data_IF_948360331425
#
_entry.id   IF_948360331425
#
_cell.length_a   1.000
_cell.length_b   1.000
_cell.length_c   1.000
_cell.angle_alpha   90.00
_cell.angle_beta   90.00
_cell.angle_gamma   90.00
#
_symmetry.space_group_name_H-M   'P 1'
#
loop_
_entity.id
_entity.type
_entity.pdbx_description
1 polymer ?
#
# COMPACT_ATOMS: atom_id res chain seq x y z
N UNK A 1 2.88 -2.46 -24.19
CA UNK A 1 2.29 -3.25 -25.15
C UNK A 1 1.22 -2.65 -26.12
N UNK A 2 0.91 -3.18 -27.52
CA UNK A 2 0.34 -2.51 -28.72
C UNK A 2 -1.49 -2.16 -28.64
N UNK A 3 -1.82 -2.93 -27.67
CA UNK A 3 -2.98 -3.13 -27.40
C UNK A 3 -3.56 -1.97 -25.82
N UNK A 4 -2.47 -1.53 -24.95
CA UNK A 4 -2.63 -1.12 -23.85
C UNK A 4 -3.27 -1.95 -22.74
N UNK A 5 -3.66 -3.04 -22.65
CA UNK A 5 -4.54 -4.11 -21.92
C UNK A 5 -2.90 -4.87 -20.96
N UNK A 6 -3.41 -5.07 -19.91
CA UNK A 6 -2.79 -6.01 -19.27
C UNK A 6 -3.48 -7.57 -19.49
N UNK A 7 -2.94 -8.79 -20.07
CA UNK A 7 -3.55 -9.99 -19.80
C UNK A 7 -3.20 -10.74 -18.72
N UNK A 8 -4.10 -11.90 -18.74
CA UNK A 8 -4.25 -12.81 -17.57
C UNK A 8 -3.11 -13.62 -17.45
N UNK A 9 -2.51 -13.96 -19.38
CA UNK A 9 -1.05 -14.77 -18.92
C UNK A 9 -0.20 -13.79 -18.92
N UNK A 10 0.55 -13.83 -18.04
CA UNK A 10 1.88 -13.26 -17.83
C UNK A 10 2.93 -13.29 -19.11
N UNK A 11 2.67 -14.21 -19.76
CA UNK A 11 3.48 -14.08 -21.06
C UNK A 11 3.46 -13.47 -22.03
N UNK A 12 2.68 -13.34 -22.21
CA UNK A 12 1.70 -12.06 -23.14
C UNK A 12 1.77 -10.93 -22.45
N UNK A 13 2.09 -10.85 -21.58
CA UNK A 13 2.57 -9.27 -20.75
C UNK A 13 4.25 -8.63 -21.23
N UNK A 14 4.73 -9.83 -22.36
CA UNK A 14 6.29 -10.05 -22.20
C UNK A 14 6.77 -9.37 -23.39
N UNK A 15 7.39 -8.44 -23.77
CA UNK A 15 8.33 -7.44 -25.13
C UNK A 15 9.46 -8.74 -24.77
N UNK A 16 9.99 -8.75 -26.04
CA UNK A 16 11.22 -9.55 -26.92
C UNK A 16 11.72 -8.63 -28.05
N UNK A 17 13.12 -7.97 -27.16
CA UNK A 17 13.66 -6.91 -28.18
C UNK A 17 15.35 -7.97 -28.66
N UNK A 18 14.99 -8.29 -30.12
CA UNK A 18 16.55 -9.03 -30.64
C UNK A 18 16.87 -7.89 -30.93
N UNK A 19 18.30 -7.83 -30.79
CA UNK A 19 19.25 -6.86 -31.54
C UNK A 19 20.86 -7.09 -31.74
N UNK A 20 21.31 -7.49 -33.11
CA UNK A 20 22.72 -7.47 -33.18
C UNK A 20 23.54 -6.54 -33.43
N UNK A 21 23.08 -5.04 -33.27
CA UNK A 21 23.96 -4.41 -32.89
C UNK A 21 24.97 -4.06 -32.06
N UNK A 22 25.62 -3.70 -31.84
CA UNK A 22 26.81 -3.67 -30.53
C UNK A 22 26.29 -2.33 -29.60
N UNK A 23 26.05 -1.43 -30.36
CA UNK A 23 25.63 0.07 -29.98
C UNK A 23 24.48 -0.06 -29.19
N UNK A 24 23.42 -0.74 -29.67
CA UNK A 24 22.55 -0.94 -28.72
C UNK A 24 22.60 -1.46 -27.09
N UNK A 25 23.66 -1.41 -26.68
CA UNK A 25 24.06 -2.39 -25.45
C UNK A 25 23.23 -1.91 -24.84
N UNK A 26 22.57 -2.81 -23.97
CA UNK A 26 21.26 -2.70 -22.79
C UNK A 26 21.67 -2.02 -21.75
N UNK A 27 21.67 -0.89 -21.35
CA UNK A 27 21.85 0.46 -20.34
C UNK A 27 20.88 0.33 -19.12
N UNK A 28 21.48 0.31 -18.09
CA UNK A 28 20.73 0.08 -16.79
C UNK A 28 19.87 1.60 -16.95
N UNK A 29 18.07 1.51 -16.80
CA UNK A 29 17.72 2.21 -17.12
C UNK A 29 17.02 2.89 -15.35
N UNK A 30 17.21 4.12 -15.84
CA UNK A 30 17.37 4.83 -14.49
C UNK A 30 16.13 5.46 -13.54
N UNK A 31 14.99 5.21 -14.25
CA UNK A 31 13.70 5.50 -13.52
C UNK A 31 12.78 4.34 -13.21
N UNK A 32 13.03 3.07 -14.19
CA UNK A 32 12.42 2.18 -13.85
C UNK A 32 13.10 0.79 -14.08
N UNK A 33 14.34 0.60 -12.94
CA UNK A 33 16.22 -0.10 -12.72
C UNK A 33 15.40 -1.79 -13.30
N UNK A 34 14.35 -2.50 -12.70
CA UNK A 34 14.23 -3.72 -12.57
C UNK A 34 13.51 -4.03 -14.27
N UNK A 35 12.75 -3.15 -15.00
CA UNK A 35 12.06 -3.07 -16.22
C UNK A 35 12.86 -4.14 -17.59
N UNK A 36 14.37 -3.64 -17.52
CA UNK A 36 14.80 -5.12 -19.13
C UNK A 36 15.93 -5.90 -18.33
N UNK A 37 15.25 -6.77 -18.72
CA UNK A 37 15.55 -8.32 -17.69
C UNK A 37 15.74 -9.20 -18.88
N UNK A 38 17.07 -9.02 -19.08
CA UNK A 38 18.40 -9.84 -19.63
C UNK A 38 19.08 -11.05 -19.63
N UNK A 39 19.05 -11.27 -18.59
CA UNK A 39 19.83 -12.44 -17.76
C UNK A 39 18.82 -13.58 -17.82
N UNK A 40 18.77 -14.41 -17.90
CA UNK A 40 18.30 -15.97 -18.21
C UNK A 40 18.53 -16.82 -17.30
N UNK A 41 17.49 -17.70 -16.57
CA UNK A 41 18.23 -18.33 -15.44
C UNK A 41 16.84 -19.55 -15.53
N UNK A 42 17.69 -20.88 -15.79
CA UNK A 42 16.75 -22.03 -16.14
C UNK A 42 16.57 -23.30 -14.44
N UNK A 43 15.62 -23.61 -14.52
CA UNK A 43 15.61 -24.51 -13.00
C UNK A 43 16.05 -25.91 -13.60
N UNK A 44 17.06 -26.38 -12.87
CA UNK A 44 17.76 -27.54 -12.95
C UNK A 44 17.03 -29.01 -13.42
N UNK A 45 16.86 -29.66 -13.97
CA UNK A 45 16.43 -30.58 -13.99
C UNK A 45 15.94 -32.28 -13.04
N UNK A 46 16.80 -31.68 -11.59
CA UNK A 46 16.43 -31.95 -10.25
C UNK A 46 14.73 -31.92 -9.69
N UNK A 47 14.04 -31.09 -10.83
CA UNK A 47 12.93 -30.25 -10.56
C UNK A 47 11.71 -31.62 -10.31
N UNK A 48 11.12 -31.55 -9.58
CA UNK A 48 9.84 -32.63 -9.55
C UNK A 48 8.49 -31.61 -9.15
N UNK A 49 7.80 -31.78 -9.88
CA UNK A 49 6.38 -31.02 -9.73
C UNK A 49 5.84 -30.98 -8.46
N UNK A 50 5.62 -29.44 -7.87
CA UNK A 50 5.24 -29.73 -6.28
C UNK A 50 3.52 -29.51 -6.28
N UNK A 51 2.98 -29.04 -7.31
CA UNK A 51 1.60 -28.69 -7.23
C UNK A 51 1.20 -28.16 -6.13
N UNK A 52 1.34 -26.27 -5.78
CA UNK A 52 1.13 -26.14 -5.18
C UNK A 52 -0.05 -24.97 -4.66
N UNK A 53 -0.96 -25.21 -3.84
CA UNK A 53 -1.98 -23.70 -3.83
C UNK A 53 -1.25 -22.69 -3.90
N UNK A 54 -1.11 -22.13 -4.84
CA UNK A 54 -0.87 -20.18 -4.85
C UNK A 54 -1.62 -19.46 -5.00
N UNK A 55 -1.89 -18.12 -4.01
CA UNK A 55 -2.77 -17.32 -3.87
C UNK A 55 -1.79 -16.39 -4.69
N UNK A 56 -2.30 -15.10 -5.53
CA UNK A 56 -1.49 -13.86 -6.18
C UNK A 56 -3.14 -13.23 -6.58
N UNK A 57 -2.67 -11.64 -6.53
CA UNK A 57 -3.75 -10.94 -6.70
C UNK A 57 -2.67 -9.63 -6.87
N UNK A 58 -3.31 -8.78 -8.01
CA UNK A 58 -2.53 -7.89 -7.93
C UNK A 58 -3.87 -6.39 -6.85
N UNK A 59 -2.81 -5.37 -6.01
CA UNK A 59 -3.24 -4.55 -5.41
C UNK A 59 -4.62 -4.11 -6.24
N UNK A 60 -5.13 -4.10 -5.27
CA UNK A 60 -6.82 -3.55 -5.31
C UNK A 60 -7.32 -2.33 -4.80
N UNK A 61 -6.23 -1.87 -3.54
CA UNK A 61 -6.45 -0.64 -3.06
C UNK A 61 -5.24 0.44 -2.95
N UNK A 62 -5.17 1.53 -3.40
CA UNK A 62 -4.51 2.24 -2.96
C UNK A 62 -4.15 3.41 -2.35
N UNK A 63 -4.89 2.74 -0.94
CA UNK A 63 -5.43 3.91 -0.04
C UNK A 63 -5.85 5.41 -0.38
N UNK A 64 -6.67 5.05 -1.27
CA UNK A 64 -6.99 6.68 -1.87
C UNK A 64 -8.95 7.01 -1.88
N UNK A 65 -8.92 8.00 -1.41
CA UNK A 65 -10.68 8.28 -1.73
C UNK A 65 -10.95 8.11 -2.81
N UNK A 66 -11.71 7.33 -3.00
CA UNK A 66 -12.84 7.33 -4.32
C UNK A 66 -13.81 8.21 -4.90
N UNK A 67 -14.49 7.88 -5.87
CA UNK A 67 -16.04 9.13 -6.03
C UNK A 67 -16.91 8.91 -5.26
N UNK A 68 -17.17 7.49 -4.77
CA UNK A 68 -18.21 7.28 -3.88
C UNK A 68 -17.94 7.97 -2.42
N UNK A 69 -16.77 8.53 -1.63
CA UNK A 69 -16.76 9.47 -1.18
C UNK A 69 -18.02 11.06 -1.11
N UNK A 70 -18.24 10.93 -2.36
CA UNK A 70 -19.10 12.19 -2.73
C UNK A 70 -20.53 11.98 -2.32
N UNK A 71 -21.07 10.90 -1.96
CA UNK A 71 -22.09 10.57 -1.67
C UNK A 71 -22.15 10.69 0.21
N UNK A 72 -20.80 10.21 0.37
CA UNK A 72 -21.04 10.60 1.82
C UNK A 72 -20.73 11.39 2.54
N UNK A 73 -20.28 12.82 1.36
CA UNK A 73 -19.85 14.21 2.37
C UNK A 73 -21.13 14.75 2.00
N UNK A 74 -21.53 14.52 0.67
CA UNK A 74 -22.98 15.03 0.45
C UNK A 74 -24.37 14.70 2.26
N UNK A 75 -24.05 13.54 2.63
CA UNK A 75 -24.86 13.25 3.74
C UNK A 75 -24.47 13.32 4.70
N UNK A 76 -23.54 14.28 4.75
CA UNK A 76 -22.74 14.32 6.23
C UNK A 76 -22.67 15.83 6.11
N UNK A 77 -22.31 16.70 5.26
CA UNK A 77 -22.64 18.41 5.36
C UNK A 77 -23.92 18.21 4.96
N UNK A 78 -24.76 17.99 4.54
CA UNK A 78 -26.44 18.13 4.23
C UNK A 78 -26.83 17.71 5.73
N UNK A 79 -26.73 16.79 6.78
CA UNK A 79 -27.14 16.39 8.00
C UNK A 79 -27.03 17.56 8.82
N UNK A 80 -25.23 18.29 9.28
CA UNK A 80 -25.04 19.06 9.58
C UNK A 80 -25.60 20.52 9.54
N UNK A 81 -25.63 21.05 8.05
CA UNK A 81 -26.74 22.08 7.77
C UNK A 81 -28.72 22.11 7.75
N UNK A 82 -28.48 20.97 7.89
CA UNK A 82 -30.47 20.87 7.53
C UNK A 82 -30.89 20.90 6.64
N UNK A 83 -30.08 20.87 5.38
CA UNK A 83 -30.53 20.86 4.14
C UNK A 83 -30.79 19.17 3.45
N UNK A 84 -31.61 19.38 2.73
CA UNK A 84 -32.49 18.01 2.40
C UNK A 84 -31.39 17.92 1.06
N UNK A 85 -30.63 16.35 1.60
CA UNK A 85 -29.49 15.96 0.27
C UNK A 85 -30.95 15.69 -0.93
N UNK A 86 -32.49 15.19 -1.06
CA UNK A 86 -32.83 14.73 -2.18
C UNK A 86 -33.52 16.23 -2.99
N UNK A 87 -33.37 17.47 -2.41
CA UNK A 87 -33.77 18.74 -3.35
C UNK A 87 -32.54 18.98 -3.80
N UNK A 88 -32.61 18.67 -5.29
CA UNK A 88 -31.31 18.61 -6.36
C UNK A 88 -30.95 19.88 -6.78
N UNK A 89 -31.99 21.03 -7.03
CA UNK A 89 -32.48 22.62 -7.47
C UNK A 89 -33.14 23.53 -7.14
N UNK A 90 -33.06 24.44 -6.66
CA UNK A 90 -33.81 25.89 -6.79
C UNK A 90 -34.15 26.38 -5.18
N UNK A 91 -33.15 25.78 -4.39
CA UNK A 91 -33.53 26.17 -2.76
C UNK A 91 -32.93 26.87 -2.17
N UNK A 92 -31.20 27.13 -3.47
CA UNK A 92 -30.11 28.16 -2.61
C UNK A 92 -30.62 28.90 -1.97
N UNK A 93 -31.47 30.04 -1.79
CA UNK A 93 -31.38 31.24 -0.81
C UNK A 93 -31.95 30.26 0.26
N UNK A 94 -32.87 28.83 0.79
CA UNK A 94 -33.12 28.64 1.92
C UNK A 94 -31.94 28.03 2.57
N UNK A 95 -31.24 27.09 1.67
CA UNK A 95 -30.11 26.69 2.05
C UNK A 95 -28.93 27.61 2.30
N UNK A 96 -28.79 28.51 1.83
CA UNK A 96 -27.78 30.36 2.26
C UNK A 96 -27.91 30.19 3.72
N UNK A 97 -29.54 30.49 4.04
CA UNK A 97 -29.94 31.08 5.14
C UNK A 97 -29.14 29.81 6.57
N UNK A 98 -29.50 28.67 5.93
CA UNK A 98 -29.26 27.53 7.38
C UNK A 98 -28.05 27.47 7.41
N UNK A 99 -26.85 27.67 6.01
CA UNK A 99 -25.98 27.24 6.11
C UNK A 99 -25.13 28.79 6.75
N UNK A 100 -25.93 29.62 6.82
CA UNK A 100 -25.38 31.18 7.70
C UNK A 100 -25.55 30.98 8.89
N UNK A 101 -26.53 30.29 9.60
CA UNK A 101 -26.83 30.03 11.09
C UNK A 101 -25.79 29.47 11.46
N UNK A 102 -24.84 28.25 10.93
CA UNK A 102 -23.33 27.70 11.49
C UNK A 102 -22.07 28.20 11.04
N UNK A 103 -21.88 28.79 10.07
CA UNK A 103 -20.76 29.35 9.51
C UNK A 103 -21.09 30.76 9.08
N UNK A 104 -20.01 31.29 9.20
CA UNK A 104 -19.96 32.16 8.39
C UNK A 104 -19.70 32.40 6.89
N UNK A 105 -20.31 32.83 6.22
CA UNK A 105 -20.21 33.18 4.64
C UNK A 105 -20.07 33.96 3.65
N UNK A 106 -20.74 35.19 4.83
CA UNK A 106 -20.37 36.54 4.26
C UNK A 106 -19.05 37.34 4.26
N UNK A 107 -18.89 37.99 3.12
CA UNK A 107 -17.74 39.10 3.01
C UNK A 107 -16.98 38.18 1.62
N UNK A 108 -17.32 37.51 0.39
CA UNK A 108 -16.86 38.22 -0.82
C UNK A 108 -17.85 38.41 -2.12
N UNK A 109 -18.46 39.36 -1.55
CA UNK A 109 -19.40 40.34 -2.99
C UNK A 109 -18.86 41.14 -3.58
N UNK A 110 -17.51 41.72 -2.91
CA UNK A 110 -16.68 42.06 -4.40
C UNK A 110 -16.03 41.63 -5.53
N UNK A 111 -16.79 41.07 -6.33
CA UNK A 111 -16.42 40.83 -7.84
C UNK A 111 -15.42 42.09 -8.33
N UNK A 112 -13.97 41.73 -8.13
CA UNK A 112 -13.08 42.24 -8.80
C UNK A 112 -12.29 42.83 -7.97
N UNK A 113 -12.29 43.29 -6.71
CA UNK A 113 -10.99 43.02 -5.70
C UNK A 113 -10.20 41.91 -4.84
N UNK A 114 -8.88 42.57 -5.44
CA UNK A 114 -8.26 41.23 -5.16
C UNK A 114 -8.45 41.07 -3.42
N UNK A 115 -8.95 39.83 -2.83
CA UNK A 115 -9.12 39.54 -1.70
C UNK A 115 -7.73 39.44 -1.07
N UNK A 116 -6.68 40.35 -0.76
CA UNK A 116 -5.55 40.06 -0.51
C UNK A 116 -5.21 40.30 0.98
N UNK A 117 -6.54 41.48 1.70
CA UNK A 117 -6.04 41.58 2.98
C UNK A 117 -7.29 41.02 4.10
N UNK A 118 -7.49 40.37 4.41
CA UNK A 118 -8.84 39.49 5.74
C UNK A 118 -7.44 38.66 6.27
N UNK A 119 -7.42 39.07 7.29
CA UNK A 119 -6.84 38.15 8.62
C UNK A 119 -7.51 36.94 9.18
N UNK A 120 -6.98 35.77 9.35
CA UNK A 120 -7.63 34.64 9.56
C UNK A 120 -7.53 34.63 11.58
N UNK A 121 -8.93 34.08 11.93
CA UNK A 121 -8.55 34.21 13.17
C UNK A 121 -8.16 32.64 14.12
N UNK A 122 -6.81 33.25 14.11
CA UNK A 122 -5.81 31.94 14.66
C UNK A 122 -6.20 31.03 15.62
N UNK A 123 -6.84 31.51 16.70
CA UNK A 123 -7.22 30.83 17.85
C UNK A 123 -7.91 29.58 17.53
N UNK A 124 -8.78 29.20 15.83
CA UNK A 124 -9.51 28.04 16.08
C UNK A 124 -8.80 26.82 15.18
N UNK A 125 -7.20 27.50 15.43
CA UNK A 125 -6.24 26.35 14.50
C UNK A 125 -5.52 25.62 15.75
N UNK A 126 -5.75 26.46 17.00
CA UNK A 126 -5.05 25.83 18.78
C UNK A 126 -6.35 24.61 18.85
N UNK A 127 -7.32 24.71 18.31
CA UNK A 127 -8.93 24.01 18.67
C UNK A 127 -8.56 22.72 18.06
N UNK A 128 -7.82 22.26 16.77
CA UNK A 128 -7.43 21.02 16.01
C UNK A 128 -6.96 20.08 17.07
N UNK A 129 -7.44 18.73 17.19
CA UNK A 129 -6.64 18.02 18.70
C UNK A 129 -5.45 18.15 18.59
N UNK A 130 -4.36 18.33 19.19
CA UNK A 130 -3.38 18.68 19.37
C UNK A 130 -2.79 17.05 19.18
N UNK A 131 -3.39 15.80 19.55
CA UNK A 131 -3.04 14.77 19.79
C UNK A 131 -3.11 13.66 18.50
N UNK A 132 -3.51 14.55 17.67
CA UNK A 132 -3.88 13.96 16.14
C UNK A 132 -2.87 14.58 15.00
N UNK A 133 -1.99 16.06 15.48
CA UNK A 133 -1.04 16.83 14.30
C UNK A 133 0.72 16.53 15.23
N UNK A 134 1.23 15.63 14.51
CA UNK A 134 2.33 15.51 14.68
C UNK A 134 3.89 16.23 14.46
N UNK A 135 4.53 16.78 14.94
CA UNK A 135 5.97 17.24 14.53
C UNK A 135 6.15 18.85 13.59
N UNK A 136 6.81 18.43 12.80
CA UNK A 136 6.66 20.13 12.14
C UNK A 136 4.81 20.26 11.42
N UNK A 137 3.73 19.72 11.34
CA UNK A 137 2.95 20.06 11.48
C UNK A 137 2.37 20.69 12.03
N UNK A 138 2.81 20.66 13.68
CA UNK A 138 1.74 21.52 14.81
C UNK A 138 2.56 22.77 14.56
N UNK A 139 3.97 23.27 14.20
CA UNK A 139 4.48 24.90 13.22
C UNK A 139 3.89 25.18 12.71
N UNK A 140 3.01 24.40 11.69
CA UNK A 140 2.65 24.98 10.06
C UNK A 140 1.53 25.46 10.20
N UNK A 141 0.41 24.80 11.74
CA UNK A 141 -0.49 25.61 12.29
C UNK A 141 -0.33 26.54 13.81
N UNK A 142 0.78 27.07 13.77
CA UNK A 142 1.53 28.03 14.50
C UNK A 142 1.07 29.13 14.60
N UNK A 143 0.30 30.00 15.55
CA UNK A 143 -0.19 31.05 15.34
C UNK A 143 0.81 32.11 14.89
N UNK A 144 2.05 31.95 15.10
CA UNK A 144 2.94 32.69 14.23
C UNK A 144 2.87 32.63 12.66
N UNK A 145 3.01 31.56 12.60
CA UNK A 145 2.85 31.24 10.80
C UNK A 145 1.50 31.45 10.43
N UNK A 146 0.64 31.25 10.65
CA UNK A 146 -1.09 31.91 10.68
C UNK A 146 -1.24 33.29 10.34
N UNK A 147 0.09 34.13 11.09
CA UNK A 147 -0.57 35.48 11.52
C UNK A 147 0.51 36.37 10.66
N UNK A 148 1.77 35.35 9.97
CA UNK A 148 2.38 36.03 8.56
C UNK A 148 2.21 36.08 7.32
N UNK A 149 0.91 35.81 7.19
CA UNK A 149 0.36 35.09 6.41
C UNK A 149 -0.54 36.50 5.33
N UNK A 150 -0.28 37.33 4.99
CA UNK A 150 -0.59 38.42 3.71
C UNK A 150 -0.44 37.63 2.51
N UNK A 151 -1.78 36.59 2.37
CA UNK A 151 -1.29 35.57 1.40
C UNK A 151 -1.60 35.64 -0.23
N UNK A 152 -0.78 34.94 -0.58
CA UNK A 152 -0.64 34.95 -2.49
C UNK A 152 -1.59 34.11 -2.70
N UNK A 153 -2.19 33.91 -3.62
CA UNK A 153 -3.31 32.57 -4.05
C UNK A 153 -2.60 31.12 -3.77
N UNK A 154 -1.70 31.14 -3.70
CA UNK A 154 0.04 30.32 -3.98
C UNK A 154 -0.38 29.46 -2.74
N UNK A 155 -0.47 30.77 -1.41
CA UNK A 155 -0.84 30.35 0.11
C UNK A 155 -2.04 30.17 0.68
N UNK A 156 -3.09 30.66 -0.55
CA UNK A 156 -4.01 29.83 0.09
C UNK A 156 -4.70 28.53 -0.28
N UNK A 157 -4.07 28.15 -1.69
CA UNK A 157 -4.05 26.90 -1.63
C UNK A 157 -3.41 25.73 -1.28
N UNK A 158 -2.62 26.28 -0.45
CA UNK A 158 -1.53 25.64 0.60
C UNK A 158 -1.86 24.76 1.99
N UNK A 159 -3.04 26.10 2.53
CA UNK A 159 -3.65 25.66 4.24
C UNK A 159 -4.69 24.90 3.46
N UNK A 160 -5.34 25.65 2.74
CA UNK A 160 -6.55 24.57 2.41
C UNK A 160 -6.33 23.30 1.76
N UNK A 161 -5.19 22.78 1.55
CA UNK A 161 -4.63 21.52 1.16
C UNK A 161 -4.43 20.99 2.44
N UNK A 162 -3.70 21.72 3.39
CA UNK A 162 -2.96 21.15 4.72
C UNK A 162 -4.41 21.15 5.62
N UNK A 163 -5.44 21.79 5.20
CA UNK A 163 -6.42 21.41 6.35
C UNK A 163 -7.25 20.06 5.88
N UNK A 164 -6.90 19.75 4.64
CA UNK A 164 -7.68 18.33 4.36
C UNK A 164 -6.78 17.20 4.73
N UNK A 165 -5.45 17.42 4.73
CA UNK A 165 -4.75 16.39 4.36
C UNK A 165 -4.71 16.24 6.46
N UNK A 166 -4.67 16.76 6.96
CA UNK A 166 -4.66 16.83 8.98
C UNK A 166 -5.82 15.71 8.86
N UNK A 167 -7.37 16.07 8.17
CA UNK A 167 -8.23 15.09 8.33
C UNK A 167 -8.50 13.77 7.40
N UNK A 168 -7.84 13.26 6.61
CA UNK A 168 -7.29 12.31 6.33
C UNK A 168 -7.41 10.76 6.64
N UNK A 169 -6.91 10.90 8.02
CA UNK A 169 -7.03 9.96 8.97
C UNK A 169 -6.85 8.40 8.64
N UNK A 170 -5.73 8.26 7.66
CA UNK A 170 -4.77 7.43 7.36
C UNK A 170 -5.20 6.94 5.84
N UNK A 171 -6.07 7.84 4.39
CA UNK A 171 -5.69 7.36 3.55
C UNK A 171 -4.33 8.48 3.22
N UNK A 172 -3.91 8.29 1.80
CA UNK A 172 -3.30 8.68 1.10
C UNK A 172 -3.12 9.72 0.52
N UNK A 173 -2.63 10.98 0.73
CA UNK A 173 -2.65 12.56 0.75
C UNK A 173 -2.69 12.69 -0.92
N UNK A 174 -1.58 12.34 -1.49
CA UNK A 174 -1.57 12.64 -2.84
C UNK A 174 -2.81 12.15 -3.92
N UNK A 175 -2.81 11.01 -3.25
CA UNK A 175 -4.20 10.69 -4.34
C UNK A 175 -5.74 11.22 -3.76
N UNK A 176 -5.60 11.65 -2.51
CA UNK A 176 -7.38 11.44 -1.90
C UNK A 176 -7.58 13.34 -2.02
N UNK A 177 -6.69 14.13 -1.60
CA UNK A 177 -6.85 15.54 -1.84
C UNK A 177 -7.42 15.91 -3.04
N UNK A 178 -7.45 15.84 -4.50
CA UNK A 178 -7.99 16.11 -5.58
C UNK A 178 -9.92 15.87 -5.11
N UNK A 179 -9.95 14.55 -5.31
CA UNK A 179 -10.78 14.06 -4.92
C UNK A 179 -11.92 14.61 -3.85
N UNK A 180 -11.36 14.57 -2.87
CA UNK A 180 -12.03 15.47 -1.54
C UNK A 180 -12.39 17.14 -2.25
N UNK A 181 -11.43 17.75 -2.61
CA UNK A 181 -11.43 18.96 -3.26
C UNK A 181 -12.45 19.09 -4.18
N UNK A 182 -12.47 17.98 -4.90
CA UNK A 182 -13.91 18.26 -6.37
C UNK A 182 -15.08 17.55 -5.47
N UNK A 183 -15.25 16.53 -4.62
CA UNK A 183 -16.37 16.34 -3.89
C UNK A 183 -17.16 17.75 -3.02
N UNK A 184 -16.03 18.58 -2.04
CA UNK A 184 -16.37 19.73 -1.90
C UNK A 184 -17.20 20.70 -2.53
N UNK A 185 -16.30 21.44 -3.54
CA UNK A 185 -16.61 21.56 -4.73
C UNK A 185 -17.66 21.72 -5.29
N UNK A 186 -18.36 20.23 -5.41
CA UNK A 186 -19.46 19.97 -6.15
C UNK A 186 -20.56 20.21 -4.95
N UNK A 187 -20.50 20.29 -3.67
CA UNK A 187 -21.35 20.15 -2.60
C UNK A 187 -21.86 21.66 -2.64
N UNK A 188 -20.84 22.81 -2.56
CA UNK A 188 -21.16 24.20 -2.72
C UNK A 188 -21.44 24.61 -3.90
N UNK A 189 -21.36 24.21 -5.45
CA UNK A 189 -22.11 24.16 -6.76
C UNK A 189 -23.45 23.79 -6.16
N UNK A 190 -23.64 22.53 -5.86
CA UNK A 190 -24.94 21.93 -5.72
C UNK A 190 -26.42 22.40 -5.22
N UNK A 191 -25.58 22.54 -3.43
CA UNK A 191 -26.54 22.98 -2.50
C UNK A 191 -26.73 24.59 -2.34
N UNK A 192 -26.15 25.42 -3.19
CA UNK A 192 -25.26 26.66 -2.78
C UNK A 192 -25.28 27.74 -4.07
N UNK A 193 -25.44 26.55 -5.07
CA UNK A 193 -25.20 27.52 -6.41
C UNK A 193 -24.07 28.93 -6.56
N UNK A 194 -22.56 27.75 -6.40
CA UNK A 194 -21.70 28.88 -6.04
C UNK A 194 -21.07 28.38 -7.58
N UNK A 195 -20.42 29.40 -8.53
CA UNK A 195 -20.47 28.87 -9.78
C UNK A 195 -18.73 28.82 -9.56
N UNK A 196 -18.29 27.13 -10.37
CA UNK A 196 -16.72 26.96 -9.93
C UNK A 196 -16.05 27.81 -11.00
N UNK A 197 -16.67 28.69 -11.98
CA UNK A 197 -15.81 29.44 -12.82
C UNK A 197 -15.49 30.77 -12.35
N UNK A 198 -14.08 31.23 -12.94
CA UNK A 198 -13.80 33.18 -12.38
C UNK A 198 -13.18 32.58 -10.42
N UNK A 199 -13.58 33.38 -9.82
CA UNK A 199 -13.28 33.70 -8.37
C UNK A 199 -13.75 32.34 -7.29
N UNK A 200 -14.82 31.81 -7.58
CA UNK A 200 -15.67 30.78 -6.98
C UNK A 200 -15.05 29.93 -6.36
N UNK A 201 -13.89 29.20 -7.22
CA UNK A 201 -13.13 28.04 -5.85
C UNK A 201 -11.83 28.96 -4.87
N UNK A 202 -11.78 29.96 -5.16
CA UNK A 202 -11.53 30.82 -4.26
C UNK A 202 -12.26 31.41 -3.40
N UNK A 203 -13.39 31.79 -3.77
CA UNK A 203 -14.19 31.75 -2.39
C UNK A 203 -14.74 30.68 -1.77
N UNK A 204 -14.53 29.68 -2.62
CA UNK A 204 -15.10 28.41 -1.68
C UNK A 204 -14.52 27.76 -0.36
N UNK A 205 -12.82 28.22 -0.74
CA UNK A 205 -11.48 28.19 -0.13
C UNK A 205 -11.76 28.77 1.28
N UNK A 206 -11.75 30.38 0.81
CA UNK A 206 -11.91 31.11 1.74
C UNK A 206 -12.91 30.81 2.90
N UNK A 207 -14.47 30.71 2.57
CA UNK A 207 -15.81 29.96 3.52
C UNK A 207 -14.48 29.20 4.06
N UNK A 208 -14.17 27.86 3.65
CA UNK A 208 -13.48 26.69 4.07
C UNK A 208 -12.59 27.49 4.96
N UNK A 209 -11.38 28.26 5.06
CA UNK A 209 -10.46 28.61 5.59
C UNK A 209 -10.98 29.32 6.96
N UNK A 210 -12.12 30.74 6.66
CA UNK A 210 -12.30 31.35 8.03
C UNK A 210 -13.44 30.75 8.58
N UNK A 211 -13.97 29.18 8.31
CA UNK A 211 -14.46 28.12 9.22
C UNK A 211 -13.72 27.09 9.26
N UNK A 212 -12.61 27.10 9.39
CA UNK A 212 -11.54 26.06 9.30
C UNK A 212 -11.88 24.74 10.60
N UNK A 213 -12.07 25.33 11.63
CA UNK A 213 -12.90 23.98 12.85
C UNK A 213 -13.65 23.35 12.47
N UNK A 214 -14.80 24.16 12.23
CA UNK A 214 -16.17 23.37 11.62
C UNK A 214 -16.24 22.67 10.43
N UNK A 215 -14.78 22.76 9.26
CA UNK A 215 -14.30 22.36 8.53
C UNK A 215 -13.85 21.22 8.91
N UNK A 216 -13.20 21.08 9.98
CA UNK A 216 -11.94 20.00 9.83
C UNK A 216 -12.99 18.62 11.18
N UNK A 217 -13.95 19.32 11.99
CA UNK A 217 -15.24 17.83 11.83
C UNK A 217 -15.54 17.60 11.10
N UNK A 218 -16.17 18.14 10.34
CA UNK A 218 -16.70 18.30 8.98
C UNK A 218 -15.82 16.77 7.79
N UNK A 219 -14.98 16.95 7.38
CA UNK A 219 -14.20 16.41 7.16
C UNK A 219 -13.68 15.30 7.84
N UNK A 220 -13.50 15.08 8.77
CA UNK A 220 -13.25 13.93 9.88
C UNK A 220 -14.06 13.41 10.19
N UNK A 221 -15.34 14.01 10.46
CA UNK A 221 -16.38 12.86 10.95
C UNK A 221 -16.59 11.78 9.03
N UNK A 222 -17.00 13.07 8.28
CA UNK A 222 -17.20 12.07 6.84
C UNK A 222 -16.38 11.29 6.43
N UNK A 223 -14.92 11.20 6.71
CA UNK A 223 -13.68 10.24 6.53
C UNK A 223 -13.98 8.79 7.44
N UNK A 224 -14.34 9.05 8.49
CA UNK A 224 -14.71 8.19 9.75
C UNK A 224 -16.14 7.57 8.97
N UNK A 225 -17.00 7.93 8.62
CA UNK A 225 -18.26 7.95 8.09
C UNK A 225 -17.97 6.93 6.00
N UNK A 226 -17.12 7.40 5.89
CA UNK A 226 -16.32 6.98 4.67
C UNK A 226 -15.80 5.59 4.38
N UNK A 227 -14.83 5.26 5.46
CA UNK A 227 -13.86 4.12 5.90
C UNK A 227 -14.37 2.88 5.80
N UNK A 228 -15.90 2.37 6.06
CA UNK A 228 -16.57 1.16 6.64
C UNK A 228 -16.70 1.29 5.07
N UNK A 229 -17.47 2.04 4.34
CA UNK A 229 -18.03 1.51 2.79
C UNK A 229 -17.26 1.41 1.74
N UNK A 230 -15.64 2.20 2.18
CA UNK A 230 -14.32 1.83 1.26
C UNK A 230 -13.94 0.27 1.53
N UNK A 231 -13.66 0.26 2.93
CA UNK A 231 -13.70 -1.25 3.12
C UNK A 231 -14.73 -2.45 2.88
N UNK A 232 -15.56 -1.96 2.63
CA UNK A 232 -16.96 -2.98 1.65
C UNK A 232 -16.67 -3.00 0.39
N UNK A 233 -16.09 -2.00 -0.48
CA UNK A 233 -15.81 -1.97 -1.61
C UNK A 233 -15.08 -2.54 -2.33
N UNK A 234 -13.77 -2.15 -1.42
CA UNK A 234 -12.46 -3.15 -1.63
C UNK A 234 -12.69 -4.51 -1.27
N UNK A 235 -13.83 -5.23 -0.23
CA UNK A 235 -13.62 -6.09 0.26
C UNK A 235 -14.51 -7.15 -1.10
N UNK A 236 -15.28 -6.19 -1.66
CA UNK A 236 -16.61 -6.52 -2.66
C UNK A 236 -15.69 -7.01 -4.13
N UNK A 237 -14.92 -6.29 -4.17
CA UNK A 237 -13.79 -6.02 -5.36
C UNK A 237 -12.93 -7.24 -5.12
N UNK A 238 -12.23 -7.49 -4.14
CA UNK A 238 -11.15 -8.37 -3.90
C UNK A 238 -12.04 -10.00 -4.06
N UNK A 239 -13.31 -10.41 -3.60
CA UNK A 239 -14.33 -11.04 -3.80
C UNK A 239 -14.70 -11.69 -5.32
N UNK A 240 -14.72 -10.73 -6.02
CA UNK A 240 -15.04 -10.51 -7.39
C UNK A 240 -13.77 -11.24 -8.27
N UNK A 241 -12.55 -10.84 -7.94
CA UNK A 241 -11.74 -10.81 -9.06
C UNK A 241 -10.37 -12.29 -8.03
N UNK A 242 -10.62 -12.59 -6.82
CA UNK A 242 -10.00 -13.69 -6.48
C UNK A 242 -9.74 -14.82 -7.23
N UNK A 243 -8.69 -15.23 -7.36
CA UNK A 243 -8.29 -15.93 -7.89
C UNK A 243 -7.24 -17.00 -7.63
N UNK A 244 -7.27 -18.30 -7.33
CA UNK A 244 -6.32 -19.47 -6.97
C UNK A 244 -6.10 -20.23 -7.94
N UNK A 245 -4.69 -20.26 -7.88
CA UNK A 245 -3.61 -21.51 -8.97
C UNK A 245 -2.99 -22.85 -8.03
N UNK A 246 -4.30 -23.40 -7.96
CA UNK A 246 -4.39 -24.92 -7.46
C UNK A 246 -3.05 -25.75 -7.76
N UNK A 247 -2.64 -25.38 -8.89
CA UNK A 247 -1.70 -26.68 -9.37
C UNK A 247 -0.23 -25.49 -9.52
N UNK A 248 0.18 -24.74 -9.09
CA UNK A 248 1.11 -23.87 -9.31
C UNK A 248 2.70 -24.36 -8.97
N UNK A 249 3.56 -23.78 -9.52
CA UNK A 249 4.99 -24.44 -9.71
C UNK A 249 6.00 -23.33 -10.16
N UNK A 250 7.20 -24.14 -9.68
CA UNK A 250 8.21 -22.85 -10.13
C UNK A 250 8.51 -23.09 -11.67
N UNK A 251 8.45 -21.80 -12.08
CA UNK A 251 8.54 -21.75 -13.62
C UNK A 251 10.00 -22.22 -13.81
N UNK A 252 9.82 -22.56 -15.65
CA UNK A 252 10.88 -23.42 -15.95
C UNK A 252 12.05 -22.61 -16.21
N UNK A 253 11.80 -21.35 -16.22
CA UNK A 253 12.89 -20.44 -16.67
C UNK A 253 12.81 -18.63 -16.35
N UNK A 254 13.40 -17.86 -16.18
CA UNK A 254 12.50 -16.73 -15.41
C UNK A 254 13.81 -15.33 -16.50
N UNK A 255 13.17 -14.55 -16.71
CA UNK A 255 14.17 -13.65 -17.08
C UNK A 255 14.88 -12.32 -15.74
N UNK A 256 15.81 -12.34 -15.58
CA UNK A 256 15.96 -11.16 -14.11
C UNK A 256 16.73 -9.95 -14.86
N UNK A 257 16.59 -9.08 -14.02
CA UNK A 257 17.18 -7.45 -14.21
C UNK A 257 19.06 -7.83 -13.66
N UNK A 258 20.37 -7.59 -15.03
CA UNK A 258 21.46 -7.66 -14.40
C UNK A 258 21.88 -6.56 -13.65
N UNK A 259 21.15 -5.60 -13.42
CA UNK A 259 21.62 -4.77 -12.29
C UNK A 259 21.03 -4.60 -11.10
N UNK A 260 19.59 -5.43 -10.84
CA UNK A 260 18.88 -5.50 -9.52
C UNK A 260 19.47 -7.09 -8.94
N UNK A 261 20.00 -7.99 -9.91
CA UNK A 261 20.39 -9.41 -9.29
C UNK A 261 21.84 -9.61 -9.66
N UNK A 262 23.04 -10.34 -8.25
CA UNK A 262 24.11 -10.87 -8.65
C UNK A 262 24.16 -12.40 -9.35
N UNK A 263 25.08 -12.60 -9.85
CA UNK A 263 25.75 -13.81 -9.87
C UNK A 263 26.47 -14.35 -8.42
N UNK A 264 26.11 -15.94 -8.26
CA UNK A 264 26.81 -16.35 -7.16
C UNK A 264 26.96 -17.66 -7.65
N UNK A 265 27.89 -18.26 -6.82
CA UNK A 265 28.32 -19.28 -7.13
C UNK A 265 27.66 -20.81 -5.88
N UNK A 266 26.51 -21.17 -5.85
CA UNK A 266 25.95 -21.59 -5.49
C UNK A 266 25.40 -22.97 -5.51
N UNK A 267 25.53 -23.93 -5.41
CA UNK A 267 25.45 -25.37 -5.83
C UNK A 267 23.41 -25.79 -5.47
N UNK A 268 23.25 -25.74 -4.49
CA UNK A 268 21.89 -26.06 -3.94
C UNK A 268 20.79 -25.29 -4.80
N UNK A 269 20.88 -23.84 -5.15
CA UNK A 269 19.96 -23.53 -5.91
C UNK A 269 19.58 -23.55 -6.86
N UNK A 270 17.79 -23.81 -6.94
CA UNK A 270 17.32 -24.90 -8.03
C UNK A 270 17.49 -23.81 -9.61
N UNK A 271 17.59 -22.61 -9.59
CA UNK A 271 18.01 -22.02 -11.06
C UNK A 271 19.78 -22.05 -11.21
N UNK A 272 19.77 -22.37 -12.11
CA UNK A 272 21.49 -22.09 -13.17
C UNK A 272 21.16 -21.11 -14.06
N UNK A 273 22.00 -19.90 -14.51
CA UNK A 273 23.32 -19.93 -13.30
C UNK A 273 22.61 -18.95 -12.24
N UNK A 274 22.47 -19.07 -10.74
CA UNK A 274 22.48 -18.20 -9.28
C UNK A 274 22.40 -17.01 -9.76
N UNK A 275 21.13 -16.16 -9.70
CA UNK A 275 21.29 -15.05 -9.51
C UNK A 275 20.27 -14.46 -8.96
N UNK A 276 20.31 -13.52 -7.70
CA UNK A 276 19.62 -13.48 -6.35
C UNK A 276 19.89 -12.20 -6.34
N UNK A 277 18.94 -11.51 -6.10
CA UNK A 277 18.44 -10.40 -5.17
C UNK A 277 18.56 -10.03 -3.45
N UNK A 278 19.71 -9.75 -3.20
CA UNK A 278 19.88 -10.22 -1.42
C UNK A 278 19.48 -8.81 -0.65
N UNK A 279 18.75 -8.28 -0.13
CA UNK A 279 18.33 -7.08 -0.03
C UNK A 279 18.71 -6.87 1.81
N UNK A 280 18.80 -8.07 2.69
CA UNK A 280 19.16 -8.42 3.80
C UNK A 280 20.11 -9.57 4.14
N UNK A 281 21.05 -9.31 5.24
CA UNK A 281 22.01 -10.04 5.60
C UNK A 281 21.60 -11.74 6.18
N UNK A 282 20.42 -11.07 6.47
CA UNK A 282 19.64 -12.59 6.88
C UNK A 282 19.28 -13.87 5.98
N UNK A 283 19.00 -13.53 4.70
CA UNK A 283 18.67 -14.02 3.79
C UNK A 283 20.10 -14.85 3.25
N UNK A 284 21.41 -13.96 2.96
CA UNK A 284 22.46 -14.27 2.32
C UNK A 284 22.63 -15.07 3.59
N UNK A 285 23.01 -15.30 4.90
CA UNK A 285 23.38 -15.84 6.02
C UNK A 285 22.15 -17.20 5.74
N UNK A 286 21.46 -17.57 6.05
CA UNK A 286 20.38 -18.67 5.24
C UNK A 286 20.78 -19.18 4.52
N UNK A 287 20.70 -18.71 3.36
CA UNK A 287 21.39 -19.47 1.99
C UNK A 287 22.76 -20.02 2.08
N UNK A 288 23.58 -19.46 2.78
CA UNK A 288 25.00 -19.88 3.19
C UNK A 288 24.61 -21.24 4.06
N UNK A 289 24.26 -21.28 5.22
CA UNK A 289 23.74 -22.37 5.90
C UNK A 289 23.07 -23.07 5.53
N UNK A 290 21.93 -23.49 4.10
CA UNK A 290 21.75 -24.55 3.36
C UNK A 290 22.81 -24.99 2.68
N UNK A 291 23.68 -24.19 1.82
CA UNK A 291 24.42 -24.59 1.15
C UNK A 291 25.42 -25.19 1.65
N UNK A 292 25.79 -25.67 2.87
CA UNK A 292 26.18 -25.92 4.00
C UNK A 292 25.48 -27.48 4.49
N UNK A 293 24.78 -27.87 3.95
CA UNK A 293 23.47 -28.69 4.51
C UNK A 293 23.52 -29.55 3.38
N UNK A 294 24.40 -29.62 2.34
CA UNK A 294 24.36 -30.35 1.04
C UNK A 294 23.38 -31.90 1.62
N UNK A 295 23.93 -32.12 2.27
CA UNK A 295 23.29 -33.95 2.96
C UNK A 295 21.97 -33.93 3.11
N UNK A 296 20.96 -32.97 3.81
CA UNK A 296 19.97 -33.07 3.98
C UNK A 296 19.26 -32.17 2.91
N UNK A 297 19.85 -31.25 1.95
CA UNK A 297 19.13 -30.13 1.49
C UNK A 297 19.07 -30.68 0.13
N UNK A 298 18.12 -30.83 -0.74
CA UNK A 298 18.26 -31.24 -2.30
C UNK A 298 18.73 -30.00 -3.52
N UNK A 299 17.86 -28.88 -2.58
CA UNK A 299 17.44 -27.89 -3.29
C UNK A 299 16.86 -26.87 -2.04
N UNK A 300 17.01 -25.41 -2.53
CA UNK A 300 16.74 -23.95 -2.15
C UNK A 300 16.12 -23.37 -3.43
N UNK A 301 15.35 -22.47 -3.06
CA UNK A 301 14.64 -21.50 -4.37
C UNK A 301 14.14 -20.31 -3.28
N UNK A 302 14.76 -19.45 -4.30
CA UNK A 302 14.61 -18.07 -3.38
C UNK A 302 13.11 -17.48 -4.20
N UNK A 303 12.50 -17.02 -3.56
CA UNK A 303 11.12 -16.22 -4.24
C UNK A 303 11.55 -14.91 -4.70
N UNK A 304 10.33 -14.22 -5.48
CA UNK A 304 10.81 -13.11 -6.10
C UNK A 304 10.12 -11.88 -5.02
N UNK A 305 10.87 -10.82 -4.97
CA UNK A 305 10.20 -9.52 -4.36
C UNK A 305 9.46 -9.31 -5.19
N UNK A 306 9.01 -9.43 -6.70
CA UNK A 306 7.86 -8.73 -7.44
C UNK A 306 6.17 -8.91 -6.56
N UNK A 307 5.38 -8.69 -6.53
CA UNK A 307 4.10 -9.25 -6.52
C UNK A 307 3.88 -9.54 -8.47
N UNK A 308 3.68 -10.47 -8.65
CA UNK A 308 3.53 -11.28 -9.70
C UNK A 308 2.97 -12.87 -9.81
N UNK A 309 2.87 -13.13 -10.64
CA UNK A 309 1.73 -14.62 -10.55
C UNK A 309 2.09 -15.89 -10.43
N UNK A 310 3.93 -15.39 -11.05
CA UNK A 310 5.14 -16.19 -11.34
C UNK A 310 5.55 -16.84 -10.06
N UNK A 311 5.62 -15.91 -8.74
CA UNK A 311 5.95 -15.85 -7.56
C UNK A 311 4.69 -16.66 -6.76
N UNK A 312 5.23 -17.37 -5.74
CA UNK A 312 4.71 -18.58 -4.65
C UNK A 312 3.85 -17.25 -3.80
N UNK A 313 2.67 -17.79 -3.69
CA UNK A 313 1.53 -16.75 -2.82
C UNK A 313 1.13 -17.13 -1.47
N UNK A 314 0.91 -16.72 -0.71
CA UNK A 314 -0.30 -16.76 0.45
C UNK A 314 -0.81 -16.24 0.38
N UNK A 315 -2.58 -16.22 0.82
CA UNK A 315 -3.29 -15.32 1.02
C UNK A 315 -3.50 -15.29 2.51
N UNK A 316 -3.09 -13.91 3.09
CA UNK A 316 -2.79 -13.43 4.26
C UNK A 316 -3.81 -12.00 5.00
N UNK A 317 -4.24 -11.65 5.78
CA UNK A 317 -5.15 -10.57 6.09
C UNK A 317 -6.43 -10.62 5.32
N UNK A 318 -6.54 -11.41 4.65
CA UNK A 318 -8.09 -11.47 3.65
C UNK A 318 -7.69 -10.23 2.14
N UNK A 319 -6.45 -9.41 2.61
CA UNK A 319 -6.06 -8.29 1.47
C UNK A 319 -5.03 -8.35 1.21
N UNK A 320 -4.58 -9.50 1.24
CA UNK A 320 -3.28 -9.28 0.25
C UNK A 320 -2.55 -10.24 0.26
N UNK A 321 -1.27 -10.57 -0.44
CA UNK A 321 -0.40 -11.97 -0.54
C UNK A 321 0.37 -11.82 -0.04
N UNK A 322 1.01 -12.82 0.34
CA UNK A 322 2.32 -12.87 1.45
C UNK A 322 3.46 -14.10 0.64
N UNK A 323 4.64 -13.55 0.05
CA UNK A 323 5.22 -14.37 -0.66
C UNK A 323 6.67 -14.76 0.42
N UNK A 324 6.33 -15.71 0.68
CA UNK A 324 8.05 -16.19 1.06
C UNK A 324 8.94 -16.07 0.82
N UNK A 325 10.13 -16.02 1.67
CA UNK A 325 11.55 -15.62 0.80
C UNK A 325 11.72 -17.06 0.72
N UNK A 326 11.53 -18.15 0.67
CA UNK A 326 12.53 -19.29 0.56
C UNK A 326 11.32 -20.50 0.50
N UNK A 327 11.51 -21.85 -0.63
CA UNK A 327 11.11 -22.80 -0.58
C UNK A 327 12.40 -23.74 -0.69
N UNK A 328 11.97 -25.45 -0.18
CA UNK A 328 13.81 -25.68 0.24
C UNK A 328 13.68 -27.13 0.33
N UNK A 329 13.55 -27.97 -0.58
CA UNK A 329 13.50 -29.09 -0.46
C UNK A 329 14.26 -30.28 -0.14
N UNK A 330 13.70 -31.04 0.72
CA UNK A 330 15.00 -31.74 1.65
C UNK A 330 15.11 -33.14 0.73
N UNK A 331 16.37 -33.50 1.10
CA UNK A 331 16.48 -35.37 0.28
C UNK A 331 15.31 -36.67 1.02
N UNK A 332 14.89 -36.42 2.27
CA UNK A 332 13.62 -37.05 2.85
C UNK A 332 12.62 -36.59 2.01
N UNK A 333 12.24 -36.01 1.07
CA UNK A 333 10.64 -35.78 0.41
C UNK A 333 10.11 -34.41 1.16
N UNK A 334 10.68 -33.95 2.30
CA UNK A 334 9.85 -32.61 2.75
C UNK A 334 10.05 -31.59 2.18
N UNK A 335 9.18 -30.56 1.96
CA UNK A 335 9.28 -29.45 1.42
C UNK A 335 9.22 -28.27 2.81
N UNK A 336 10.17 -27.69 2.40
CA UNK A 336 10.36 -26.55 3.52
C UNK A 336 9.54 -25.14 2.90
N UNK A 337 8.81 -24.24 3.37
CA UNK A 337 8.38 -23.25 3.29
C UNK A 337 8.65 -21.56 4.56
N UNK A 338 9.73 -20.98 4.24
CA UNK A 338 10.33 -20.03 5.00
C UNK A 338 10.70 -18.79 4.71
N UNK A 339 10.51 -17.79 5.65
CA UNK A 339 10.56 -16.32 5.42
C UNK A 339 11.22 -15.96 6.55
N UNK A 340 12.40 -15.02 6.20
CA UNK A 340 13.12 -14.94 6.69
C UNK A 340 13.15 -13.35 7.56
N UNK A 341 13.57 -13.25 8.37
CA UNK A 341 13.57 -11.56 10.06
C UNK A 341 13.90 -11.29 10.29
N UNK A 342 14.20 -10.13 10.40
CA UNK A 342 15.37 -9.38 11.10
C UNK A 342 14.58 -9.78 12.37
N UNK A 343 15.17 -9.81 13.62
CA UNK A 343 14.67 -9.86 14.99
C UNK A 343 13.73 -9.06 15.79
N UNK A 344 12.46 -8.98 15.70
CA UNK A 344 11.08 -7.53 16.31
C UNK A 344 11.36 -6.56 15.66
N UNK A 345 11.33 -6.69 14.19
CA UNK A 345 10.75 -5.73 13.24
C UNK A 345 9.46 -6.07 12.76
N UNK A 346 8.38 -5.23 12.65
CA UNK A 346 7.59 -5.13 11.84
C UNK A 346 6.23 -6.46 12.59
N UNK A 347 6.17 -6.53 13.71
CA UNK A 347 5.80 -7.69 14.72
C UNK A 347 4.59 -8.09 14.47
N UNK A 348 3.38 -6.93 14.18
CA UNK A 348 2.26 -7.47 13.50
C UNK A 348 2.11 -7.53 12.19
N UNK A 349 2.90 -7.40 11.37
CA UNK A 349 2.88 -7.96 9.90
C UNK A 349 3.67 -9.64 10.10
N UNK A 350 4.53 -9.74 10.94
CA UNK A 350 4.65 -10.77 11.15
C UNK A 350 3.91 -11.98 11.59
N UNK A 351 3.02 -11.54 12.74
CA UNK A 351 1.77 -12.05 13.02
C UNK A 351 0.60 -12.73 12.21
N UNK A 352 0.68 -12.00 11.72
CA UNK A 352 -0.56 -12.01 10.59
C UNK A 352 0.60 -12.79 9.25
N UNK A 353 1.59 -12.47 8.82
CA UNK A 353 2.11 -13.79 8.11
C UNK A 353 1.99 -15.29 8.65
N UNK A 354 3.15 -15.20 9.58
CA UNK A 354 2.95 -16.81 10.46
C UNK A 354 1.98 -17.34 10.74
N UNK A 355 1.25 -16.48 11.06
CA UNK A 355 -0.53 -17.40 11.45
C UNK A 355 -1.29 -17.98 10.07
N UNK A 356 -0.98 -17.05 9.01
CA UNK A 356 -1.30 -17.43 7.76
C UNK A 356 -0.43 -18.61 6.91
N UNK A 357 0.73 -18.64 7.24
CA UNK A 357 1.48 -19.71 7.07
C UNK A 357 1.20 -20.81 7.77
N UNK A 358 1.48 -20.96 8.81
CA UNK A 358 0.73 -22.26 9.17
C UNK A 358 -0.40 -22.75 9.05
N UNK A 359 -1.46 -21.39 9.02
CA UNK A 359 -2.89 -22.30 8.15
C UNK A 359 -2.89 -22.89 7.12
N UNK A 360 -2.14 -21.56 5.96
CA UNK A 360 -1.13 -22.92 4.68
C UNK A 360 -0.70 -24.09 4.93
N UNK A 361 -0.02 -24.54 5.31
CA UNK A 361 0.70 -25.43 5.92
C UNK A 361 -0.53 -26.87 6.17
N UNK A 362 -1.30 -26.55 6.91
CA UNK A 362 -2.34 -26.78 7.83
C UNK A 362 -3.65 -27.82 7.21
N UNK A 363 -3.79 -26.53 5.90
CA UNK A 363 -4.96 -26.75 5.33
C UNK A 363 -4.36 -27.71 3.66
N UNK A 364 -3.02 -27.65 3.72
CA UNK A 364 -2.05 -28.25 2.45
C UNK A 364 -2.05 -29.80 2.84
N UNK A 365 -2.25 -30.23 1.85
CA UNK A 365 -1.89 -32.06 2.07
C UNK A 365 -0.80 -32.69 2.01
N UNK A 366 0.36 -31.63 1.35
CA UNK A 366 1.33 -32.39 1.11
C UNK A 366 2.41 -32.69 2.19
N UNK A 367 3.52 -32.95 2.28
CA UNK A 367 4.92 -33.30 3.46
C UNK A 367 5.51 -31.78 3.45
N UNK A 368 4.75 -31.06 3.71
CA UNK A 368 4.94 -29.67 4.05
C UNK A 368 5.53 -29.36 5.13
N UNK A 369 6.39 -27.95 6.21
CA UNK A 369 6.77 -27.52 6.75
C UNK A 369 6.95 -26.18 6.58
N UNK A 370 7.23 -24.99 7.60
CA UNK A 370 7.30 -24.21 7.26
C UNK A 370 7.17 -23.23 8.50
N UNK A 371 7.73 -22.19 8.92
CA UNK A 371 7.72 -21.12 9.78
C UNK A 371 8.41 -19.55 8.80
N UNK A 372 8.47 -18.56 10.37
CA UNK A 372 9.12 -17.09 10.24
C UNK A 372 10.75 -18.04 10.56
N UNK A 373 11.72 -17.27 10.18
CA UNK A 373 12.96 -17.80 10.64
C UNK A 373 13.67 -16.36 10.84
N UNK A 374 14.12 -16.20 12.16
CA UNK A 374 15.42 -15.30 12.41
C UNK A 374 17.10 -15.76 12.91
N UNK A 375 18.13 -15.14 13.11
CA UNK A 375 18.79 -16.04 13.67
C UNK A 375 19.94 -14.96 14.87
N UNK A 376 19.60 -16.10 15.59
CA UNK A 376 20.42 -16.10 16.92
C UNK A 376 21.63 -16.38 17.02
N UNK A 377 22.83 -15.21 17.04
CA UNK A 377 23.95 -15.92 17.24
C UNK A 377 24.73 -16.49 16.30
N UNK A 378 24.97 -17.31 16.23
CA UNK A 378 25.36 -18.14 14.67
C UNK A 378 24.40 -19.81 14.47
N UNK A 379 23.52 -19.64 15.51
CA UNK A 379 21.87 -20.75 15.14
C UNK A 379 21.32 -19.72 14.33
N UNK A 380 20.25 -20.56 13.77
CA UNK A 380 18.67 -20.35 12.62
C UNK A 380 17.57 -20.81 13.96
N UNK A 381 16.67 -20.26 14.33
CA UNK A 381 15.39 -20.56 14.69
C UNK A 381 14.34 -20.10 13.80
N UNK A 382 13.60 -20.95 14.35
CA UNK A 382 12.24 -21.35 13.75
C UNK A 382 11.03 -21.24 14.25
N UNK A 383 10.06 -20.05 14.25
CA UNK A 383 8.76 -20.40 14.96
C UNK A 383 7.76 -21.18 14.25
N UNK A 384 7.06 -22.22 14.47
CA UNK A 384 5.58 -23.31 14.17
C UNK A 384 4.76 -23.35 14.60
N UNK A 385 4.21 -21.72 15.49
CA UNK A 385 3.50 -22.37 16.37
C UNK A 385 2.10 -21.84 15.23
N UNK A 386 0.66 -21.92 15.43
CA UNK A 386 -0.24 -21.83 15.17
C UNK A 386 -0.59 -19.87 15.70
N UNK A 387 -0.20 -19.89 16.59
CA UNK A 387 -0.62 -18.35 17.72
C UNK A 387 1.04 -17.82 17.03
N UNK A 388 0.94 -16.73 16.66
CA UNK A 388 2.46 -16.16 16.20
C UNK A 388 2.75 -15.39 17.73
N UNK A 389 3.80 -15.04 18.56
CA UNK A 389 4.54 -14.44 19.42
C UNK A 389 6.16 -14.47 18.94
N UNK A 390 6.57 -13.07 19.44
CA UNK A 390 7.34 -12.77 18.73
C UNK A 390 8.92 -13.34 19.26
N UNK A 391 9.77 -12.96 18.47
CA UNK A 391 10.87 -13.99 19.11
C UNK A 391 11.55 -13.46 20.70
N UNK A 392 12.04 -12.18 20.78
CA UNK A 392 12.04 -11.60 22.07
C UNK A 392 10.69 -11.51 22.89
N UNK A 393 9.67 -11.80 22.68
CA UNK A 393 8.77 -11.99 23.64
C UNK A 393 8.65 -13.37 24.51
N UNK A 394 8.67 -14.26 23.47
CA UNK A 394 8.88 -15.42 24.05
C UNK A 394 9.54 -16.99 23.01
N UNK A 395 10.88 -17.04 23.57
CA UNK A 395 12.03 -17.77 22.67
C UNK A 395 11.56 -18.82 23.24
N UNK A 396 11.12 -19.39 23.75
CA UNK A 396 10.74 -20.83 23.94
C UNK A 396 9.75 -21.56 22.86
N UNK A 397 9.08 -20.41 22.17
CA UNK A 397 8.07 -21.01 20.98
C UNK A 397 9.00 -21.43 19.88
N UNK A 398 10.24 -20.77 19.83
CA UNK A 398 11.60 -20.83 18.59
C UNK A 398 12.28 -21.92 18.67
N UNK A 399 12.29 -23.13 17.35
CA UNK A 399 12.72 -24.06 17.85
C UNK A 399 14.05 -24.16 16.92
N UNK A 400 15.24 -24.72 17.51
CA UNK A 400 16.29 -24.79 16.20
C UNK A 400 16.55 -25.35 15.14
N UNK A 401 16.67 -24.70 13.98
CA UNK A 401 15.94 -25.19 12.34
C UNK A 401 16.70 -26.34 12.53
N UNK A 402 18.26 -26.18 13.09
CA UNK A 402 19.22 -27.19 13.06
C UNK A 402 18.44 -29.15 13.15
N UNK A 403 17.49 -28.78 14.25
CA UNK A 403 16.79 -30.39 15.18
C UNK A 403 15.69 -30.93 13.85
N UNK A 404 15.56 -29.56 13.27
CA UNK A 404 14.24 -30.44 12.06
C UNK A 404 15.08 -30.93 10.46
N UNK A 405 16.21 -30.73 10.58
CA UNK A 405 16.83 -31.16 9.47
C UNK A 405 18.31 -31.96 9.62
N UNK A 406 17.63 -33.25 9.56
CA UNK A 406 18.87 -33.91 9.68
C UNK A 406 18.91 -35.29 8.47
#
# INVERSE_FOLDING_TARGET
MPEAEHYENDNLNKGFVYTNVKSLEVKKETYNPNIIKSVVVKRKDIYEPLKLKSYYRNRVDFGDITLSFYNVLDKTFCRYFGIDEKLKMGYYDKNKDKVKQKINIENIDNKDEIILNKSLDVKLFDKLPEDKISGKEADLFSETTLMKANHSQEDLFYYFEALIKANLNGFSFKRSIPTVKQALYRWFMKYLNINLVGNGIIYIQNIVLDNAGTFAILFDETIRAYKPLKDEEINKKIEEIEEWNEEWEIVKSRNLNPYAYSKYDYNLCLYDPCYLKLDSNIEKDFIEYLESKKDAVKWWWQNGDEHMSLNFGIKYNNKSTFQPDFLVLFKDGRLGIFDTKASAYNEDDNKLKGESLQRYIKEEKNNIFGGLIVKEGQHFRINLKETYTGFKEKPDDWEYFEELIK
#
